data_IF_472406750152
#
_entry.id   IF_472406750152
#
_cell.length_a   1.000
_cell.length_b   1.000
_cell.length_c   1.000
_cell.angle_alpha   90.00
_cell.angle_beta   90.00
_cell.angle_gamma   90.00
#
_symmetry.space_group_name_H-M   'P 1'
#
loop_
_entity.id
_entity.type
_entity.pdbx_description
1 polymer ?
#
# COMPACT_ATOMS: atom_id res chain seq x y z
N UNK A 1 34.28 -7.20 8.03
CA UNK A 1 32.64 -7.30 8.06
C UNK A 1 32.03 -5.74 7.28
N UNK A 2 31.02 -6.68 5.90
CA UNK A 2 30.52 -5.93 5.22
C UNK A 2 29.61 -4.83 6.03
N UNK A 3 30.25 -3.56 5.92
CA UNK A 3 29.11 -2.67 6.63
C UNK A 3 28.04 -3.04 5.36
N UNK A 4 26.80 -2.33 5.80
CA UNK A 4 24.96 -2.20 5.02
C UNK A 4 25.11 -1.18 4.11
N UNK A 5 25.99 0.02 4.61
CA UNK A 5 25.87 1.27 4.12
C UNK A 5 26.67 0.74 2.80
N UNK A 6 27.52 0.27 2.52
CA UNK A 6 28.84 0.08 1.68
C UNK A 6 27.91 -0.86 0.21
N UNK A 7 26.71 -1.85 0.85
CA UNK A 7 25.89 -2.44 0.37
C UNK A 7 24.74 -1.80 -1.12
N UNK A 8 24.68 -0.65 -0.09
CA UNK A 8 23.70 0.04 -0.87
C UNK A 8 24.72 0.77 -2.11
N UNK A 9 25.74 1.27 -1.49
CA UNK A 9 26.43 2.05 -3.05
C UNK A 9 26.93 0.87 -3.69
N UNK A 10 27.50 -0.11 -3.36
CA UNK A 10 27.84 -1.11 -4.54
C UNK A 10 26.46 -1.29 -5.47
N UNK A 11 25.52 -1.17 -4.93
CA UNK A 11 24.03 -1.65 -5.85
C UNK A 11 24.25 -0.49 -6.51
N UNK A 12 24.01 0.63 -6.29
CA UNK A 12 23.75 1.88 -7.06
C UNK A 12 25.08 1.81 -8.07
N UNK A 13 26.02 1.97 -7.79
CA UNK A 13 27.12 1.70 -8.71
C UNK A 13 27.16 1.11 -9.81
N UNK A 14 26.90 -0.65 -9.52
CA UNK A 14 26.61 -1.11 -10.69
C UNK A 14 25.55 -1.21 -11.41
N UNK A 15 24.49 -0.19 -10.80
CA UNK A 15 23.47 0.44 -11.94
C UNK A 15 23.48 1.12 -12.76
N UNK A 16 24.43 2.28 -12.17
CA UNK A 16 24.93 3.53 -13.31
C UNK A 16 25.82 2.88 -14.39
N UNK A 17 26.54 1.88 -14.55
CA UNK A 17 27.18 1.35 -15.23
C UNK A 17 26.15 0.56 -16.33
N UNK A 18 25.34 0.10 -16.09
CA UNK A 18 24.54 -1.05 -16.87
C UNK A 18 23.35 -0.45 -18.17
N UNK A 19 23.60 -1.19 -18.92
CA UNK A 19 22.82 -1.30 -20.28
C UNK A 19 21.77 -1.41 -20.00
N UNK A 20 21.02 -0.17 -19.74
CA UNK A 20 19.61 -0.41 -20.09
C UNK A 20 18.60 -1.14 -21.01
N UNK A 21 19.08 -1.73 -22.22
CA UNK A 21 18.61 -2.74 -23.26
C UNK A 21 18.56 -3.95 -22.51
N UNK A 22 19.13 -4.17 -21.78
CA UNK A 22 19.01 -5.93 -20.74
C UNK A 22 17.83 -5.46 -19.57
N UNK A 23 16.80 -4.58 -19.92
CA UNK A 23 16.28 -4.70 -18.85
C UNK A 23 15.17 -4.63 -19.50
N UNK A 24 13.22 -5.07 -19.25
CA UNK A 24 12.07 -4.88 -19.88
C UNK A 24 11.73 -3.63 -18.91
N UNK A 25 11.76 -2.80 -19.75
CA UNK A 25 11.28 -1.34 -19.25
C UNK A 25 9.62 -1.32 -19.53
N UNK A 26 9.04 -0.55 -18.41
CA UNK A 26 7.73 0.19 -18.08
C UNK A 26 7.68 1.49 -17.90
N UNK A 27 6.55 2.13 -18.14
CA UNK A 27 6.27 3.47 -17.58
C UNK A 27 4.98 3.07 -17.02
N UNK A 28 5.60 3.69 -15.63
CA UNK A 28 3.95 4.00 -14.24
C UNK A 28 3.42 5.54 -14.26
N UNK A 29 2.53 5.82 -14.24
CA UNK A 29 1.66 6.69 -14.52
C UNK A 29 1.23 6.75 -12.61
N UNK A 30 1.07 6.68 -11.85
CA UNK A 30 0.86 7.07 -10.52
C UNK A 30 0.10 8.59 -9.78
N UNK A 31 -0.08 8.43 -8.94
CA UNK A 31 -1.31 9.80 -8.77
C UNK A 31 0.14 10.39 -8.23
N UNK A 32 0.38 11.46 -8.88
CA UNK A 32 1.42 12.54 -8.61
C UNK A 32 2.94 12.07 -9.06
N UNK A 33 3.09 10.47 -9.40
CA UNK A 33 4.81 10.06 -9.67
C UNK A 33 4.64 9.21 -10.68
N UNK A 34 5.43 9.76 -11.72
CA UNK A 34 5.78 8.82 -12.62
C UNK A 34 6.80 8.23 -12.54
N UNK A 35 7.02 7.06 -13.00
CA UNK A 35 8.72 6.02 -12.43
C UNK A 35 8.31 4.83 -13.98
N UNK A 36 9.76 5.86 -14.16
CA UNK A 36 10.52 4.69 -15.36
C UNK A 36 10.74 3.20 -14.19
N UNK A 37 10.38 2.15 -14.51
CA UNK A 37 10.66 1.14 -14.10
C UNK A 37 11.48 0.08 -15.32
N UNK A 38 12.16 -0.79 -14.64
CA UNK A 38 13.41 -2.07 -15.14
C UNK A 38 13.44 -2.99 -14.71
N UNK A 39 12.92 -4.25 -14.84
CA UNK A 39 13.34 -5.53 -14.72
C UNK A 39 14.32 -6.39 -15.44
N UNK A 40 14.48 -7.11 -14.81
CA UNK A 40 15.45 -7.84 -15.55
C UNK A 40 14.69 -8.57 -16.28
N UNK A 41 13.52 -9.34 -16.32
CA UNK A 41 12.73 -10.13 -17.33
C UNK A 41 11.24 -9.78 -17.33
N UNK A 42 10.79 -10.23 -18.05
CA UNK A 42 9.32 -9.75 -18.53
C UNK A 42 7.90 -10.28 -17.18
N UNK A 43 8.58 -11.18 -16.75
CA UNK A 43 7.75 -12.12 -15.71
C UNK A 43 8.12 -11.35 -14.23
N UNK A 44 8.55 -10.74 -14.14
CA UNK A 44 9.56 -9.84 -13.08
C UNK A 44 8.69 -8.74 -13.14
N UNK A 45 8.94 -8.32 -14.06
CA UNK A 45 7.40 -6.93 -14.82
C UNK A 45 6.33 -6.86 -14.79
N UNK A 46 5.36 -8.20 -15.31
CA UNK A 46 4.12 -7.93 -14.92
C UNK A 46 3.71 -8.08 -13.22
N UNK A 47 4.49 -9.30 -12.17
CA UNK A 47 4.39 -9.17 -11.11
C UNK A 47 4.56 -7.98 -10.59
N UNK A 48 5.62 -7.08 -10.79
CA UNK A 48 5.65 -5.64 -10.04
C UNK A 48 4.54 -4.62 -10.51
N UNK A 49 4.08 -5.00 -11.41
CA UNK A 49 2.78 -3.76 -11.98
C UNK A 49 1.65 -4.65 -11.92
N UNK A 50 0.84 -5.79 -11.67
CA UNK A 50 -0.02 -6.26 -11.46
C UNK A 50 -1.42 -5.77 -11.02
N UNK A 51 -1.11 -5.12 -9.45
CA UNK A 51 -2.34 -4.27 -8.79
C UNK A 51 -2.01 -3.31 -8.59
N UNK A 52 -0.62 -2.72 -9.07
CA UNK A 52 -0.55 -1.27 -9.31
C UNK A 52 -1.71 -0.24 -9.75
N UNK A 53 -2.16 0.83 -9.33
CA UNK A 53 -2.80 1.43 -9.44
C UNK A 53 -2.32 2.28 -10.83
N UNK A 54 -2.83 2.30 -12.27
CA UNK A 54 -2.57 3.69 -13.22
C UNK A 54 -3.09 4.42 -13.99
N UNK A 55 -2.61 5.71 -13.48
CA UNK A 55 -3.40 6.65 -14.76
C UNK A 55 -3.05 6.20 -16.21
N UNK A 56 -3.87 7.41 -17.08
CA UNK A 56 -3.37 7.27 -18.57
C UNK A 56 -1.78 8.09 -18.59
N UNK A 57 -0.68 7.55 -19.76
CA UNK A 57 0.42 8.36 -19.36
C UNK A 57 0.19 9.67 -20.11
N UNK A 58 0.71 10.65 -19.47
CA UNK A 58 0.90 11.96 -20.16
C UNK A 58 1.19 11.86 -21.40
N UNK A 59 1.85 12.34 -22.60
CA UNK A 59 2.00 13.05 -24.04
C UNK A 59 3.36 12.69 -23.83
N UNK A 60 3.94 13.94 -22.55
CA UNK A 60 5.41 14.63 -22.20
C UNK A 60 5.51 13.66 -21.44
N UNK A 61 6.03 12.82 -21.28
CA UNK A 61 6.53 11.71 -20.58
C UNK A 61 7.99 12.36 -19.98
N UNK A 62 7.69 12.15 -18.49
CA UNK A 62 8.95 12.96 -17.97
C UNK A 62 8.79 11.51 -16.14
N UNK A 63 9.94 10.92 -16.33
CA UNK A 63 10.12 10.30 -14.52
C UNK A 63 10.51 11.12 -13.84
N UNK A 64 9.66 11.09 -12.33
CA UNK A 64 9.74 11.62 -10.99
C UNK A 64 11.05 10.82 -10.09
N UNK A 65 11.08 9.36 -10.93
CA UNK A 65 12.02 8.06 -10.66
C UNK A 65 12.10 7.20 -11.28
N UNK A 66 13.64 6.26 -11.09
CA UNK A 66 13.70 5.54 -11.75
C UNK A 66 13.42 4.05 -10.89
N UNK A 67 13.15 3.16 -10.94
CA UNK A 67 12.93 1.79 -10.28
C UNK A 67 13.83 0.66 -10.99
N UNK A 68 14.61 0.15 -10.56
CA UNK A 68 15.36 -1.63 -11.02
C UNK A 68 15.14 -2.35 -10.20
N UNK A 69 14.09 -3.69 -11.04
CA UNK A 69 13.65 -4.53 -10.45
C UNK A 69 14.84 -6.22 -10.58
N UNK A 70 15.90 -5.80 -10.01
CA UNK A 70 17.14 -6.99 -10.10
C UNK A 70 16.95 -8.61 -9.57
N UNK A 71 17.15 -9.43 -10.69
CA UNK A 71 17.44 -11.04 -9.99
C UNK A 71 18.47 -11.32 -10.52
N UNK A 72 19.55 -11.57 -9.17
CA UNK A 72 20.78 -11.96 -9.36
C UNK A 72 20.83 -13.24 -10.68
N UNK A 73 20.43 -14.31 -11.33
CA UNK A 73 19.86 -15.62 -12.17
C UNK A 73 20.34 -14.81 -13.60
N UNK A 74 19.15 -13.70 -13.59
CA UNK A 74 18.90 -13.84 -14.98
C UNK A 74 20.32 -12.90 -15.50
N UNK A 75 20.76 -12.14 -14.85
CA UNK A 75 22.30 -11.19 -15.44
C UNK A 75 23.05 -12.26 -14.95
N UNK A 76 23.37 -12.52 -14.54
CA UNK A 76 24.69 -14.04 -13.90
C UNK A 76 25.04 -12.87 -13.41
N UNK A 77 24.75 -11.97 -12.33
CA UNK A 77 25.60 -11.32 -11.06
C UNK A 77 25.44 -12.11 -9.56
N UNK A 78 26.49 -11.85 -9.09
CA UNK A 78 26.40 -12.21 -7.69
C UNK A 78 25.62 -11.42 -6.82
N UNK A 79 24.63 -11.94 -5.92
CA UNK A 79 23.69 -11.05 -5.42
C UNK A 79 24.50 -10.34 -4.39
N UNK A 80 24.11 -9.16 -3.76
CA UNK A 80 24.77 -8.45 -2.34
C UNK A 80 24.91 -9.50 -1.29
N UNK A 81 25.91 -8.87 -0.26
CA UNK A 81 25.91 -9.99 0.92
C UNK A 81 25.00 -10.02 1.91
N UNK A 82 24.92 -11.10 2.30
CA UNK A 82 22.86 -10.85 3.17
C UNK A 82 23.63 -9.74 4.79
N UNK A 83 22.63 -9.41 4.88
CA UNK A 83 23.01 -8.48 6.30
C UNK A 83 22.67 -9.44 7.29
N UNK A 84 23.92 -9.08 8.18
CA UNK A 84 23.54 -10.26 9.24
C UNK A 84 22.71 -9.43 10.28
N UNK A 85 21.66 -10.38 10.99
CA UNK A 85 20.25 -10.22 11.66
C UNK A 85 20.45 -9.75 13.62
N UNK A 86 21.51 -10.41 13.26
CA UNK A 86 21.89 -9.64 15.30
C UNK A 86 22.44 -8.49 14.73
N UNK A 87 22.86 -8.23 14.43
CA UNK A 87 23.71 -6.66 14.44
C UNK A 87 22.51 -5.60 13.94
N UNK A 88 22.12 -5.68 12.98
CA UNK A 88 21.35 -4.98 12.07
C UNK A 88 20.14 -4.91 12.22
N UNK A 89 18.83 -4.52 13.46
CA UNK A 89 17.19 -4.23 13.06
C UNK A 89 17.07 -3.22 12.39
N UNK A 90 15.80 -3.30 12.05
CA UNK A 90 15.15 -2.24 11.56
C UNK A 90 15.61 -0.49 11.73
N UNK A 91 15.34 -0.66 13.00
CA UNK A 91 15.94 0.85 13.83
C UNK A 91 17.24 0.79 13.45
N UNK A 92 18.14 0.35 13.76
CA UNK A 92 19.37 0.48 13.08
C UNK A 92 20.26 0.76 11.77
N UNK A 93 19.35 0.22 10.86
CA UNK A 93 19.68 0.21 9.46
C UNK A 93 18.76 1.51 8.83
N UNK A 94 17.54 1.65 9.47
CA UNK A 94 17.04 2.81 8.71
C UNK A 94 18.06 4.35 9.54
N UNK A 95 18.61 4.01 10.52
CA UNK A 95 19.74 5.42 10.79
C UNK A 95 20.49 5.09 10.14
N UNK A 96 21.59 4.42 10.09
CA UNK A 96 22.79 4.13 9.41
C UNK A 96 22.51 5.04 7.77
N UNK A 97 21.27 4.41 7.23
CA UNK A 97 21.35 4.89 6.07
C UNK A 97 20.56 6.14 5.89
N UNK A 98 19.66 6.84 6.66
CA UNK A 98 19.44 8.13 7.03
C UNK A 98 20.70 9.29 6.99
N UNK A 99 21.86 8.25 7.83
CA UNK A 99 22.87 9.66 8.16
C UNK A 99 23.62 9.75 6.64
N UNK A 100 23.59 8.76 5.70
CA UNK A 100 24.01 9.03 4.04
C UNK A 100 23.34 9.71 3.33
N UNK A 101 21.72 10.12 3.07
CA UNK A 101 20.19 10.63 2.88
C UNK A 101 19.92 9.08 1.80
N UNK A 102 20.18 7.83 2.25
CA UNK A 102 19.63 7.00 1.53
C UNK A 102 18.37 6.13 2.57
N UNK A 103 17.68 5.40 1.77
CA UNK A 103 16.72 4.76 2.37
C UNK A 103 17.05 2.92 2.21
N UNK A 104 17.25 2.15 3.11
CA UNK A 104 17.20 0.36 2.71
C UNK A 104 16.44 0.08 3.64
N UNK A 105 16.31 -1.24 2.83
CA UNK A 105 15.71 -2.55 3.96
C UNK A 105 16.28 -4.00 3.51
N UNK A 106 16.06 -4.84 4.10
CA UNK A 106 16.54 -5.56 3.89
C UNK A 106 15.15 -7.22 4.04
N UNK A 107 14.63 -8.19 3.84
CA UNK A 107 14.04 -9.22 3.83
C UNK A 107 15.01 -10.29 4.44
N UNK A 108 15.28 -11.20 5.18
CA UNK A 108 15.93 -11.79 5.57
C UNK A 108 15.73 -13.40 4.70
N UNK A 109 14.50 -13.54 4.86
CA UNK A 109 13.86 -15.10 3.76
C UNK A 109 13.01 -14.04 3.36
N UNK A 110 12.86 -14.18 1.72
CA UNK A 110 13.72 -15.01 0.98
C UNK A 110 15.28 -13.97 0.55
N UNK A 111 16.01 -13.04 1.30
CA UNK A 111 16.94 -12.07 0.64
C UNK A 111 16.20 -11.25 -0.22
N UNK A 112 16.01 -10.42 -0.03
CA UNK A 112 15.32 -8.79 -1.11
C UNK A 112 15.96 -7.69 -0.32
N UNK A 113 17.19 -7.45 -0.97
CA UNK A 113 17.27 -5.75 -1.07
C UNK A 113 16.82 -4.94 -1.47
N UNK A 114 16.11 -3.89 -0.66
CA UNK A 114 15.67 -2.70 -1.08
C UNK A 114 16.40 -1.42 -0.44
N UNK A 115 16.78 -0.50 -1.56
CA UNK A 115 17.35 0.96 -1.81
C UNK A 115 16.57 1.94 -2.46
N UNK A 116 16.91 3.48 -2.17
CA UNK A 116 15.98 4.52 -2.48
C UNK A 116 17.10 5.26 -2.52
N UNK A 117 17.59 6.04 -3.13
CA UNK A 117 18.50 7.62 -3.41
C UNK A 117 17.71 8.83 -3.99
N UNK A 118 17.22 9.71 -2.50
CA UNK A 118 16.30 10.49 -2.62
C UNK A 118 17.11 11.64 -3.49
N UNK A 119 18.20 11.76 -3.58
CA UNK A 119 19.15 13.00 -4.40
C UNK A 119 18.83 12.30 -5.88
N UNK A 120 19.52 10.67 -6.58
CA UNK A 120 19.54 10.36 -7.88
C UNK A 120 17.94 10.72 -8.12
N UNK A 121 16.80 10.03 -7.23
CA UNK A 121 15.81 9.55 -7.33
C UNK A 121 15.88 8.43 -8.18
N UNK A 122 16.95 7.36 -7.44
CA UNK A 122 16.67 5.95 -8.17
C UNK A 122 16.43 4.96 -6.97
N UNK A 123 15.56 3.84 -7.27
CA UNK A 123 15.02 2.99 -6.39
C UNK A 123 15.91 1.20 -6.85
N UNK A 124 16.23 0.73 -6.19
CA UNK A 124 16.75 -0.91 -6.31
C UNK A 124 15.46 -1.75 -5.54
N UNK A 125 15.17 -2.30 -5.82
CA UNK A 125 14.66 -4.50 -5.46
C UNK A 125 15.91 -5.03 -6.39
N UNK A 126 16.60 -5.91 -5.39
CA UNK A 126 17.43 -6.77 -5.81
C UNK A 126 16.50 -8.01 -4.98
N UNK A 127 16.42 -9.20 -5.89
CA UNK A 127 16.77 -10.49 -5.67
C UNK A 127 17.56 -11.51 -6.33
N UNK A 128 17.04 -12.80 -5.48
CA UNK A 128 18.44 -13.06 -5.99
C UNK A 128 18.05 -14.08 -7.49
N UNK A 129 16.86 -14.68 -7.16
CA UNK A 129 16.46 -15.25 -8.46
C UNK A 129 14.71 -15.11 -8.59
N UNK A 130 14.53 -15.52 -10.10
CA UNK A 130 12.47 -15.19 -9.94
C UNK A 130 12.22 -16.19 -9.19
N UNK A 131 10.77 -15.56 -8.87
CA UNK A 131 9.75 -16.29 -7.77
C UNK A 131 10.40 -16.07 -6.24
N UNK A 132 11.54 -15.80 -6.21
CA UNK A 132 11.90 -15.81 -4.85
C UNK A 132 11.11 -14.76 -3.86
N UNK A 133 10.26 -13.91 -4.25
CA UNK A 133 9.95 -12.45 -3.63
C UNK A 133 8.57 -13.44 -2.63
N UNK A 134 8.46 -12.70 -1.58
CA UNK A 134 7.46 -13.09 -0.21
C UNK A 134 6.16 -13.18 -1.07
N UNK A 135 5.10 -14.37 -1.07
CA UNK A 135 3.61 -14.24 -1.77
C UNK A 135 2.92 -13.27 -1.28
N UNK A 136 3.11 -12.11 -0.13
CA UNK A 136 2.55 -11.08 -0.03
C UNK A 136 2.66 -10.02 -0.51
N UNK A 137 4.14 -9.82 -1.34
CA UNK A 137 4.18 -8.98 -2.27
C UNK A 137 3.46 -9.04 -3.70
N UNK A 138 2.61 -9.88 -3.95
CA UNK A 138 2.08 -9.96 -4.92
C UNK A 138 0.77 -8.80 -4.41
N UNK A 139 0.37 -8.76 -3.40
CA UNK A 139 -0.94 -7.72 -3.26
C UNK A 139 -0.78 -6.51 -3.00
N UNK A 140 1.00 -6.21 -3.09
CA UNK A 140 1.67 -4.78 -2.89
C UNK A 140 3.10 -4.46 -3.25
N UNK A 141 3.02 -4.72 -4.47
CA UNK A 141 3.82 -5.11 -5.31
C UNK A 141 5.03 -3.71 -5.11
N UNK A 142 6.12 -3.68 -5.04
CA UNK A 142 7.24 -2.14 -5.19
C UNK A 142 6.43 -1.31 -3.86
N UNK A 143 6.18 -1.87 -2.68
CA UNK A 143 5.31 -1.23 -1.53
C UNK A 143 6.56 -0.24 -0.87
N UNK A 144 7.90 -0.81 -0.52
CA UNK A 144 8.28 -0.30 0.08
C UNK A 144 9.27 0.92 -0.41
N UNK A 145 9.22 0.44 -2.28
CA UNK A 145 10.08 1.67 -2.83
C UNK A 145 9.39 2.79 -3.24
N UNK A 146 7.73 2.51 -3.33
CA UNK A 146 6.77 3.57 -3.73
C UNK A 146 6.85 4.50 -2.26
N UNK A 147 6.61 3.54 -1.36
CA UNK A 147 6.92 4.70 -0.11
C UNK A 147 7.45 5.60 0.16
N UNK A 148 8.81 5.31 0.08
CA UNK A 148 10.06 5.94 0.12
C UNK A 148 9.96 7.24 -1.11
N UNK A 149 9.48 6.72 -2.11
CA UNK A 149 9.23 7.88 -3.51
C UNK A 149 8.04 8.77 -3.25
N UNK A 150 7.12 8.29 -2.37
CA UNK A 150 5.98 9.28 -2.18
C UNK A 150 6.17 9.75 -1.05
N UNK A 151 7.15 9.48 0.26
CA UNK A 151 7.80 10.53 1.36
C UNK A 151 8.16 11.89 0.63
N UNK A 152 8.70 12.00 -0.50
CA UNK A 152 9.19 12.95 -1.30
C UNK A 152 8.32 13.97 -1.77
N UNK A 153 6.89 13.34 -1.92
CA UNK A 153 5.57 14.11 -2.74
C UNK A 153 4.92 14.51 -1.43
N UNK A 154 5.55 14.59 -0.20
CA UNK A 154 4.82 14.73 0.89
C UNK A 154 2.88 14.07 1.14
N UNK A 155 3.82 12.66 0.50
CA UNK A 155 2.63 11.62 0.66
C UNK A 155 3.06 10.20 1.20
N UNK A 156 1.94 9.76 2.00
CA UNK A 156 2.42 8.60 3.05
C UNK A 156 1.15 7.37 2.93
N UNK A 157 2.03 5.94 1.83
CA UNK A 157 1.57 5.01 2.28
C UNK A 157 0.76 4.60 3.60
N UNK A 158 -0.21 4.34 3.76
CA UNK A 158 -1.23 4.28 4.90
C UNK A 158 -1.86 2.07 4.98
N UNK A 159 -1.67 1.66 5.76
CA UNK A 159 -2.61 0.83 5.97
C UNK A 159 -3.88 1.06 6.12
N UNK A 160 -4.37 0.90 5.47
CA UNK A 160 -5.96 1.56 5.84
C UNK A 160 -6.97 0.81 4.40
N UNK A 161 -8.04 1.33 4.55
CA UNK A 161 -9.14 1.59 3.46
C UNK A 161 -9.80 2.63 3.41
N UNK A 162 -10.76 2.54 2.51
CA UNK A 162 -11.61 3.91 2.08
C UNK A 162 -12.44 3.42 1.92
N UNK A 163 -13.72 4.69 2.06
CA UNK A 163 -15.15 4.46 1.19
C UNK A 163 -15.64 5.57 1.55
N UNK A 164 -16.65 5.86 0.06
CA UNK A 164 -16.94 7.27 0.05
C UNK A 164 -17.94 7.17 -0.93
N UNK A 165 -18.60 8.68 -1.79
CA UNK A 165 -18.84 8.73 -2.68
C UNK A 165 -17.62 9.31 -3.62
N UNK A 166 -18.10 9.96 -5.01
CA UNK A 166 -17.24 10.58 -6.00
C UNK A 166 -16.22 12.01 -4.67
N UNK A 167 -17.48 12.60 -3.78
CA UNK A 167 -16.40 13.63 -3.39
C UNK A 167 -16.14 13.70 -2.19
N UNK A 168 -16.58 12.80 -1.17
CA UNK A 168 -15.71 12.82 -0.04
C UNK A 168 -16.04 11.38 0.80
N UNK A 169 -14.97 10.68 1.72
CA UNK A 169 -15.45 9.71 2.20
C UNK A 169 -14.78 9.61 3.61
N UNK A 170 -14.82 8.44 4.12
CA UNK A 170 -14.18 8.00 5.49
C UNK A 170 -12.59 7.16 5.19
N UNK A 171 -11.64 7.18 5.76
CA UNK A 171 -10.44 6.45 6.33
C UNK A 171 -10.73 5.37 7.07
N UNK A 172 -10.46 4.03 6.98
CA UNK A 172 -10.90 2.81 7.95
C UNK A 172 -9.54 2.13 8.51
N UNK A 173 -9.02 2.40 9.83
CA UNK A 173 -8.09 1.86 10.39
C UNK A 173 -8.51 0.95 11.48
N UNK A 174 -7.18 0.39 11.50
CA UNK A 174 -6.97 -0.69 12.98
C UNK A 174 -6.67 -1.93 12.85
N UNK A 175 -6.61 -3.13 13.73
CA UNK A 175 -5.73 -4.30 13.42
C UNK A 175 -6.41 -5.19 12.18
N UNK A 176 -5.52 -6.15 12.02
CA UNK A 176 -6.25 -7.10 11.02
C UNK A 176 -6.97 -7.52 11.76
N UNK A 177 -8.28 -8.30 11.25
CA UNK A 177 -9.61 -8.36 11.59
C UNK A 177 -10.24 -7.52 12.25
N UNK A 178 -10.28 -6.09 11.99
CA UNK A 178 -11.20 -5.17 12.88
C UNK A 178 -12.23 -5.18 12.02
N UNK A 179 -12.38 -5.79 10.48
CA UNK A 179 -13.50 -5.46 9.65
C UNK A 179 -13.44 -4.42 8.52
N UNK A 180 -12.15 -4.20 8.18
CA UNK A 180 -11.72 -2.99 7.25
C UNK A 180 -12.64 -3.59 5.49
N UNK A 181 -12.13 -4.58 5.48
CA UNK A 181 -11.79 -5.04 3.83
C UNK A 181 -13.51 -5.56 3.84
N UNK A 182 -13.86 -6.04 5.23
CA UNK A 182 -15.57 -6.49 4.91
C UNK A 182 -16.90 -5.07 5.08
N UNK A 183 -15.93 -4.26 5.88
CA UNK A 183 -16.77 -3.21 5.62
C UNK A 183 -16.91 -2.41 4.02
N UNK A 184 -15.26 -2.14 3.39
CA UNK A 184 -15.07 -1.65 2.55
C UNK A 184 -15.64 -2.71 1.19
N UNK A 185 -15.86 -3.76 1.13
CA UNK A 185 -16.44 -4.71 -0.04
C UNK A 185 -18.11 -4.44 0.40
N UNK A 186 -18.40 -4.69 1.37
CA UNK A 186 -19.86 -3.86 1.91
C UNK A 186 -20.47 -2.79 1.26
N UNK A 187 -19.88 -1.70 1.54
CA UNK A 187 -20.13 -0.32 0.93
C UNK A 187 -20.11 -0.49 -1.08
N UNK A 188 -19.01 -0.73 -1.29
CA UNK A 188 -18.54 -0.80 -2.75
C UNK A 188 -19.98 -1.49 -3.29
N UNK A 189 -20.47 -2.67 -2.83
CA UNK A 189 -21.33 -4.00 -3.42
C UNK A 189 -22.67 -2.61 -3.45
N UNK A 190 -23.10 -1.91 -2.92
CA UNK A 190 -23.85 -1.24 -2.39
C UNK A 190 -23.60 0.29 -2.91
N UNK A 191 -22.75 0.28 -3.79
CA UNK A 191 -22.31 1.81 -4.66
C UNK A 191 -21.11 2.82 -4.19
N UNK A 192 -20.72 2.53 -3.31
CA UNK A 192 -19.83 3.37 -2.18
C UNK A 192 -18.76 3.14 -3.50
N UNK A 193 -17.68 4.23 -3.46
CA UNK A 193 -16.45 4.48 -3.94
C UNK A 193 -15.14 4.59 -3.15
N UNK A 194 -14.06 3.94 -3.40
CA UNK A 194 -12.52 3.72 -2.62
C UNK A 194 -12.09 3.76 -3.29
N UNK A 195 -10.60 4.25 -2.54
CA UNK A 195 -9.31 4.64 -3.76
C UNK A 195 -8.36 3.34 -2.80
N UNK A 196 -8.45 2.22 -2.07
CA UNK A 196 -7.88 1.12 -1.94
C UNK A 196 -8.19 0.47 -0.73
N UNK A 197 -8.16 -1.03 -0.16
CA UNK A 197 -8.92 -1.38 0.70
C UNK A 197 -7.67 -2.55 1.51
N UNK A 198 -6.59 -2.55 1.66
CA UNK A 198 -5.00 -2.81 2.45
C UNK A 198 -4.35 -1.47 2.33
N UNK A 199 -3.86 -1.11 1.37
CA UNK A 199 -3.21 0.42 1.31
C UNK A 199 -3.72 0.94 0.57
N UNK A 200 -3.70 2.51 0.99
CA UNK A 200 -3.68 3.93 0.24
C UNK A 200 -2.66 5.03 0.54
N UNK A 201 -2.14 5.41 -0.70
CA UNK A 201 -2.13 7.28 -0.05
C UNK A 201 -2.83 8.23 0.48
N UNK A 202 -2.35 8.67 1.59
CA UNK A 202 -2.63 9.45 2.62
C UNK A 202 -1.70 10.95 2.48
N UNK A 203 -2.24 12.21 2.09
CA UNK A 203 -1.73 13.24 2.14
C UNK A 203 -2.76 14.47 2.94
N UNK A 204 -1.90 15.44 3.21
CA UNK A 204 -2.73 17.02 4.68
C UNK A 204 -1.63 17.49 3.93
N UNK A 205 -2.75 18.76 2.82
CA UNK A 205 -1.85 20.29 3.11
C UNK A 205 -3.30 20.95 3.61
N UNK A 206 -4.32 20.98 2.98
CA UNK A 206 -5.32 22.05 3.49
C UNK A 206 -6.30 20.76 3.87
N UNK A 207 -6.54 19.88 3.14
CA UNK A 207 -7.94 18.62 3.73
C UNK A 207 -6.95 17.25 3.75
N UNK A 208 -7.60 16.66 4.21
CA UNK A 208 -6.96 15.02 3.99
C UNK A 208 -7.32 14.72 2.50
N UNK A 209 -6.51 14.07 2.01
CA UNK A 209 -7.06 13.42 0.87
C UNK A 209 -6.05 11.70 0.73
N UNK A 210 -6.89 11.16 0.25
CA UNK A 210 -6.48 10.08 -0.48
C UNK A 210 -6.53 9.61 -1.43
N UNK A 211 -5.38 8.71 -2.00
CA UNK A 211 -5.29 8.37 -3.65
C UNK A 211 -5.45 6.64 -3.49
N UNK A 212 -5.38 6.33 -4.20
CA UNK A 212 -4.97 4.85 -5.11
C UNK A 212 -3.73 4.93 -5.24
N UNK A 213 -3.39 3.33 -4.91
CA UNK A 213 -2.12 2.52 -5.10
C UNK A 213 -2.26 1.44 -5.75
N UNK A 214 -3.39 0.76 -5.16
CA UNK A 214 -3.29 -0.86 -5.88
C UNK A 214 -5.10 -1.00 -5.92
N UNK A 215 -5.08 -1.60 -6.90
CA UNK A 215 -6.64 -2.00 -7.22
C UNK A 215 -6.48 -3.49 -7.33
N UNK A 216 -6.74 -3.90 -5.63
CA UNK A 216 -7.42 -5.13 -4.97
C UNK A 216 -7.92 -4.80 -3.89
N UNK A 217 -8.97 -5.75 -3.85
CA UNK A 217 -9.76 -6.12 -2.10
C UNK A 217 -9.51 -7.36 -2.17
N UNK A 218 -8.92 -7.82 -0.82
CA UNK A 218 -8.94 -9.11 0.16
C UNK A 218 -10.06 -9.36 1.37
N UNK A 219 -10.51 -10.20 -0.03
CA UNK A 219 -11.85 -10.92 1.71
C UNK A 219 -11.84 -12.11 1.55
N UNK A 220 -12.04 -12.65 3.30
CA UNK A 220 -12.13 -13.93 3.36
C UNK A 220 -13.27 -14.83 2.30
N UNK A 221 -13.24 -15.75 2.46
CA UNK A 221 -14.57 -16.52 2.20
C UNK A 221 -15.95 -15.94 3.47
N UNK A 222 -16.17 -15.82 4.45
CA UNK A 222 -17.17 -15.57 5.18
C UNK A 222 -17.23 -14.36 4.95
N UNK A 223 -16.56 -13.30 4.61
CA UNK A 223 -16.56 -12.38 4.02
C UNK A 223 -17.61 -11.95 3.01
N UNK A 224 -16.89 -12.75 1.78
CA UNK A 224 -17.51 -12.82 0.86
C UNK A 224 -18.96 -13.21 0.71
N UNK A 225 -18.79 -14.70 1.05
CA UNK A 225 -20.01 -15.18 1.16
C UNK A 225 -21.52 -14.38 1.82
N UNK A 226 -21.11 -13.40 2.92
CA UNK A 226 -22.15 -12.10 3.29
C UNK A 226 -22.40 -11.11 2.52
N UNK A 227 -21.57 -11.21 1.54
CA UNK A 227 -21.74 -9.79 0.96
C UNK A 227 -21.95 -9.61 -0.91
N UNK A 228 -21.57 -11.08 -1.58
CA UNK A 228 -21.63 -11.24 -2.85
C UNK A 228 -22.42 -12.22 -3.00
N UNK A 229 -23.71 -11.97 -4.03
CA UNK A 229 -24.40 -12.96 -4.28
C UNK A 229 -23.46 -14.25 -4.69
N UNK A 230 -24.35 -14.95 -5.42
CA UNK A 230 -23.89 -16.72 -6.19
C UNK A 230 -23.17 -16.28 -7.37
N UNK A 231 -23.54 -15.62 -8.30
CA UNK A 231 -23.39 -14.81 -9.63
C UNK A 231 -21.63 -14.95 -9.45
N UNK A 232 -22.20 -13.56 -8.62
CA UNK A 232 -20.24 -12.63 -8.43
C UNK A 232 -19.47 -13.78 -7.53
N UNK A 233 -20.05 -14.56 -6.42
CA UNK A 233 -18.86 -15.63 -5.94
C UNK A 233 -18.49 -16.73 -7.12
N UNK A 234 -19.23 -17.28 -8.11
CA UNK A 234 -18.71 -17.96 -8.92
C UNK A 234 -17.72 -16.86 -10.20
N UNK A 235 -16.99 -16.26 -10.07
CA UNK A 235 -16.48 -15.40 -10.85
C UNK A 235 -15.07 -14.89 -9.73
N UNK A 236 -14.62 -15.44 -8.86
CA UNK A 236 -13.76 -15.37 -8.12
C UNK A 236 -12.85 -16.39 -8.20
N UNK A 237 -11.76 -15.51 -8.46
CA UNK A 237 -10.46 -16.45 -7.96
C UNK A 237 -9.95 -17.36 -7.22
N UNK A 238 -8.92 -18.17 -7.25
CA UNK A 238 -8.67 -18.99 -6.16
C UNK A 238 -8.80 -18.04 -4.76
N UNK A 239 -8.17 -18.95 -4.02
CA UNK A 239 -7.63 -18.05 -2.53
C UNK A 239 -6.60 -18.39 -2.68
N UNK A 240 -5.93 -16.91 -2.41
CA UNK A 240 -4.29 -16.67 -2.09
C UNK A 240 -4.12 -17.27 -0.70
N UNK A 241 -2.67 -17.10 -0.78
CA UNK A 241 -1.91 -18.04 0.80
C UNK A 241 -2.57 -18.05 1.91
N UNK A 242 -3.17 -16.20 1.69
CA UNK A 242 -3.94 -15.84 3.57
C UNK A 242 -5.20 -16.18 3.60
N UNK A 243 -5.77 -17.29 2.20
CA UNK A 243 -7.08 -17.90 2.58
C UNK A 243 -7.93 -17.04 2.72
N UNK A 244 -7.39 -15.42 1.30
CA UNK A 244 -8.57 -14.88 1.07
C UNK A 244 -8.52 -14.92 -0.43
N UNK A 245 -9.62 -14.67 -0.84
CA UNK A 245 -10.14 -13.94 -2.19
C UNK A 245 -9.34 -12.71 -2.45
N UNK A 246 -8.54 -12.59 -3.80
CA UNK A 246 -8.28 -10.99 -4.51
C UNK A 246 -9.22 -11.04 -5.53
N UNK A 247 -9.89 -9.85 -5.58
CA UNK A 247 -10.52 -8.97 -5.42
C UNK A 247 -10.53 -8.10 -6.81
N UNK A 248 -10.46 -8.35 -8.28
CA UNK A 248 -10.01 -7.19 -8.91
C UNK A 248 -11.33 -6.69 -9.87
N UNK A 249 -11.34 -5.52 -10.72
CA UNK A 249 -12.48 -4.83 -11.06
C UNK A 249 -12.99 -5.56 -12.22
N UNK A 250 -12.39 -6.31 -12.73
CA UNK A 250 -13.34 -7.47 -13.56
C UNK A 250 -14.02 -9.15 -12.73
N UNK A 251 -13.97 -8.99 -11.73
CA UNK A 251 -14.35 -9.67 -11.06
C UNK A 251 -15.80 -8.87 -10.40
N UNK A 252 -16.10 -7.63 -10.58
CA UNK A 252 -17.09 -7.00 -10.58
C UNK A 252 -17.87 -6.36 -11.27
N UNK A 253 -18.91 -6.11 -11.56
CA UNK A 253 -20.01 -5.59 -12.49
C UNK A 253 -19.87 -4.00 -12.44
N UNK A 254 -18.79 -3.21 -12.02
CA UNK A 254 -18.77 -2.02 -11.76
C UNK A 254 -17.50 -1.61 -11.29
N UNK A 255 -16.78 0.11 -11.42
CA UNK A 255 -15.98 0.36 -11.12
C UNK A 255 -15.75 1.40 -9.85
N UNK A 256 -15.34 0.21 -8.63
CA UNK A 256 -15.11 0.86 -7.54
C UNK A 256 -14.21 1.99 -7.37
N UNK A 257 -12.95 1.50 -7.77
CA UNK A 257 -11.63 2.61 -7.62
C UNK A 257 -11.94 4.20 -8.41
N UNK A 258 -11.67 5.34 -7.48
CA UNK A 258 -11.89 6.58 -8.22
C UNK A 258 -9.88 7.16 -7.82
N UNK A 259 -9.70 8.08 -8.56
CA UNK A 259 -8.19 8.47 -8.58
C UNK A 259 -7.84 9.58 -7.42
N UNK A 260 -9.08 9.91 -6.78
CA UNK A 260 -8.89 11.15 -5.59
C UNK A 260 -10.62 10.94 -4.81
N UNK A 261 -9.69 10.86 -3.25
CA UNK A 261 -10.70 11.43 -2.38
C UNK A 261 -11.08 12.06 -1.39
N UNK A 262 -11.44 12.86 -1.30
CA UNK A 262 -11.33 13.44 0.01
C UNK A 262 -12.04 13.50 1.55
N UNK A 263 -10.54 13.08 2.54
CA UNK A 263 -10.83 12.38 3.80
C UNK A 263 -12.10 13.51 4.72
N UNK A 264 -13.31 12.88 5.16
CA UNK A 264 -13.74 13.90 6.44
C UNK A 264 -13.75 13.18 7.72
N UNK A 265 -13.52 11.87 7.78
CA UNK A 265 -13.12 11.26 9.32
C UNK A 265 -12.19 9.96 9.02
N UNK A 266 -12.05 9.95 10.35
CA UNK A 266 -10.94 8.29 10.61
C UNK A 266 -12.52 7.00 11.06
N UNK A 267 -12.11 6.20 11.01
CA UNK A 267 -13.32 5.47 11.15
C UNK A 267 -12.34 4.03 11.52
N UNK A 268 -12.37 3.69 12.78
CA UNK A 268 -12.23 2.36 13.04
C UNK A 268 -13.41 1.39 13.41
N UNK A 269 -13.89 0.43 12.16
CA UNK A 269 -14.77 -0.78 12.60
C UNK A 269 -14.73 -1.85 13.89
N UNK A 270 -15.72 -2.08 14.18
CA UNK A 270 -15.69 -3.21 15.32
C UNK A 270 -17.34 -4.15 14.74
N UNK A 271 -16.27 -5.35 14.55
CA UNK A 271 -17.24 -6.25 15.04
C UNK A 271 -17.63 -7.05 16.32
N UNK A 272 -19.21 -6.94 16.63
CA UNK A 272 -19.83 -7.93 17.69
C UNK A 272 -21.36 -7.48 17.19
N UNK A 273 -21.59 -8.47 18.40
CA UNK A 273 -23.24 -8.47 17.95
C UNK A 273 -23.93 -7.00 18.01
N UNK A 274 -23.69 -6.72 17.23
CA UNK A 274 -24.49 -5.29 17.23
C UNK A 274 -25.84 -5.39 16.01
N UNK A 275 -27.27 -5.10 16.25
CA UNK A 275 -28.08 -5.30 15.60
C UNK A 275 -28.06 -4.27 14.24
N UNK A 276 -27.34 -3.18 14.35
CA UNK A 276 -27.47 -1.93 13.84
C UNK A 276 -26.37 -1.62 13.67
N UNK A 277 -26.11 -0.68 12.66
CA UNK A 277 -24.26 0.20 12.29
C UNK A 277 -24.50 1.69 13.08
N UNK A 278 -23.51 1.75 13.65
CA UNK A 278 -23.85 3.27 14.72
C UNK A 278 -22.23 3.48 14.84
N UNK A 279 -22.19 4.86 14.50
CA UNK A 279 -20.88 5.72 14.63
C UNK A 279 -20.96 6.24 16.21
N UNK A 280 -19.57 6.38 16.86
CA UNK A 280 -19.54 6.68 17.63
C UNK A 280 -18.60 7.92 17.90
N UNK A 281 -18.63 8.91 18.19
CA UNK A 281 -17.22 9.46 18.09
C UNK A 281 -16.36 9.28 19.43
N UNK A 282 -14.55 8.97 19.47
CA UNK A 282 -13.75 8.93 19.87
C UNK A 282 -12.40 10.06 20.06
N UNK A 283 -12.18 10.17 21.40
CA UNK A 283 -11.14 10.57 21.21
C UNK A 283 -9.84 10.37 20.07
N UNK A 284 -8.88 11.93 19.47
CA UNK A 284 -8.03 11.59 18.43
C UNK A 284 -6.64 10.49 19.28
N UNK A 285 -6.58 10.61 20.59
CA UNK A 285 -5.83 9.52 20.92
C UNK A 285 -6.06 7.87 20.84
N UNK A 286 -7.02 7.94 21.26
CA UNK A 286 -8.03 6.92 20.84
C UNK A 286 -7.65 6.00 19.50
N UNK A 287 -7.79 6.92 18.24
CA UNK A 287 -7.40 6.62 16.76
C UNK A 287 -6.68 6.75 16.88
N UNK A 288 -5.49 7.31 17.32
CA UNK A 288 -3.81 7.07 17.33
C UNK A 288 -3.54 5.77 17.11
N UNK A 289 -4.16 5.19 18.41
CA UNK A 289 -3.54 3.95 19.48
C UNK A 289 -3.88 2.79 17.81
N UNK A 290 -5.28 3.38 16.93
CA UNK A 290 -5.19 1.96 16.21
C UNK A 290 -4.96 2.03 14.80
N UNK A 291 -4.20 3.26 14.50
CA UNK A 291 -3.91 3.98 12.98
C UNK A 291 -2.35 4.02 12.81
N UNK A 292 -1.39 4.47 14.00
CA UNK A 292 0.07 4.46 13.89
C UNK A 292 0.40 3.21 13.76
N UNK A 293 0.19 2.22 14.59
CA UNK A 293 0.79 0.95 15.24
C UNK A 293 0.80 -0.18 13.71
N UNK A 294 -0.45 0.08 12.73
CA UNK A 294 -0.54 -0.45 11.42
C UNK A 294 0.14 0.15 10.20
N UNK A 295 0.19 1.43 10.33
CA UNK A 295 0.53 2.41 9.48
C UNK A 295 2.27 2.43 9.32
N UNK A 296 2.56 2.42 10.99
CA UNK A 296 4.19 2.88 10.93
C UNK A 296 4.82 1.94 10.63
N UNK A 297 4.79 0.67 11.55
CA UNK A 297 5.78 -0.57 11.92
C UNK A 297 5.82 -1.40 10.29
N UNK A 298 4.88 -1.49 9.46
CA UNK A 298 4.75 -2.38 8.38
C UNK A 298 5.63 -1.83 7.01
N UNK A 299 5.81 -0.32 7.13
CA UNK A 299 7.36 0.47 6.09
C UNK A 299 7.99 0.80 6.70
N UNK A 300 9.34 0.61 6.18
CA UNK A 300 10.70 0.82 6.54
C UNK A 300 11.15 2.70 6.39
N UNK A 301 10.93 3.58 7.61
CA UNK A 301 11.13 4.56 7.58
C UNK A 301 11.44 5.22 9.03
N UNK A 302 11.37 6.56 9.25
CA UNK A 302 11.18 7.03 10.17
C UNK A 302 9.90 6.92 11.13
N UNK A 303 10.24 6.62 12.36
CA UNK A 303 8.70 6.01 12.90
C UNK A 303 8.66 7.33 13.73
N UNK A 304 9.71 8.53 13.86
CA UNK A 304 9.22 9.88 14.62
C UNK A 304 8.41 10.39 13.35
N UNK A 305 8.57 10.59 12.18
CA UNK A 305 7.64 11.21 10.97
C UNK A 305 6.49 10.76 10.69
N UNK A 306 6.55 9.05 11.02
CA UNK A 306 5.28 8.36 10.97
C UNK A 306 4.08 8.48 12.16
N UNK A 307 5.18 8.69 13.24
CA UNK A 307 3.69 9.12 14.30
C UNK A 307 3.68 10.57 14.69
N UNK A 308 4.10 11.58 13.89
CA UNK A 308 4.10 12.80 13.31
C UNK A 308 2.73 12.89 12.80
N UNK A 309 3.21 12.30 11.20
CA UNK A 309 1.63 12.21 10.24
C UNK A 309 0.65 11.48 10.91
N UNK A 310 0.63 10.60 11.18
CA UNK A 310 -0.16 10.17 11.95
C UNK A 310 -1.17 10.93 13.52
N UNK A 311 -0.55 11.42 13.89
CA UNK A 311 -0.99 12.34 14.83
C UNK A 311 -2.02 13.48 14.39
N UNK A 312 -1.15 13.89 13.04
CA UNK A 312 -1.64 15.54 12.13
C UNK A 312 -3.03 14.92 11.94
N UNK A 313 -2.85 13.68 11.20
CA UNK A 313 -3.97 13.21 10.46
C UNK A 313 -5.80 12.93 11.41
N UNK A 314 -5.24 12.56 12.87
CA UNK A 314 -5.60 11.91 14.12
C UNK A 314 -6.58 13.36 14.31
N UNK A 315 -5.84 14.29 14.61
CA UNK A 315 -6.46 15.81 15.04
C UNK A 315 -7.22 16.71 13.65
N UNK A 316 -7.11 16.37 12.30
CA UNK A 316 -7.84 16.90 11.57
C UNK A 316 -9.21 16.73 11.49
N UNK A 317 -9.32 14.68 11.34
CA UNK A 317 -10.18 14.47 10.94
C UNK A 317 -11.03 14.38 12.12
N UNK A 318 -12.51 14.19 12.01
CA UNK A 318 -13.58 13.79 13.28
C UNK A 318 -13.09 11.84 13.20
N UNK A 319 -13.09 11.67 14.49
CA UNK A 319 -12.56 10.26 14.80
C UNK A 319 -13.70 9.88 15.19
N UNK A 320 -14.49 8.27 14.82
CA UNK A 320 -15.28 7.94 14.65
C UNK A 320 -14.65 6.06 15.28
N UNK A 321 -15.27 5.32 16.30
CA UNK A 321 -15.65 4.02 15.71
C UNK A 321 -17.12 3.45 15.06
N UNK A 322 -17.06 2.36 13.99
CA UNK A 322 -17.82 1.63 13.97
C UNK A 322 -18.52 0.65 14.48
N UNK A 323 -19.53 0.45 15.03
CA UNK A 323 -20.19 -1.06 15.49
C UNK A 323 -20.61 -1.46 13.88
N UNK A 324 -20.42 -2.73 13.76
CA UNK A 324 -20.94 -3.38 12.46
C UNK A 324 -21.75 -4.36 12.50
N UNK A 325 -23.20 -4.19 12.03
CA UNK A 325 -23.75 -5.30 12.04
C UNK A 325 -23.63 -6.05 11.06
N UNK A 326 -24.41 -7.39 11.13
CA UNK A 326 -24.06 -8.68 10.19
C UNK A 326 -24.81 -8.30 8.78
N UNK A 327 -25.62 -7.02 8.49
CA UNK A 327 -26.10 -6.92 7.26
C UNK A 327 -25.54 -5.72 6.14
N UNK A 328 -24.52 -6.48 5.16
CA UNK A 328 -24.04 -5.74 4.19
C UNK A 328 -24.42 -4.38 3.80
N UNK A 329 -25.56 -4.15 3.13
CA UNK A 329 -26.17 -3.16 2.85
C UNK A 329 -26.94 -2.28 3.86
N UNK A 330 -26.98 -2.37 5.21
CA UNK A 330 -27.19 -1.89 6.24
C UNK A 330 -26.17 -0.81 6.71
N UNK A 331 -24.89 -1.83 6.59
CA UNK A 331 -23.37 -1.38 7.08
C UNK A 331 -23.57 0.11 6.01
N UNK A 332 -23.72 -0.01 4.56
CA UNK A 332 -23.44 0.58 3.68
C UNK A 332 -24.46 1.49 3.63
N UNK A 333 -25.84 1.42 4.11
CA UNK A 333 -26.49 2.95 4.22
C UNK A 333 -26.37 3.72 5.47
N UNK A 334 -25.70 2.57 6.81
CA UNK A 334 -25.18 3.69 7.77
C UNK A 334 -24.48 4.89 6.87
N UNK A 335 -23.28 3.89 6.48
CA UNK A 335 -22.11 4.83 5.71
C UNK A 335 -22.14 6.29 4.87
N UNK A 336 -23.54 6.13 3.84
CA UNK A 336 -24.34 6.58 3.29
C UNK A 336 -24.76 7.91 3.63
N UNK A 337 -25.82 7.45 5.26
CA UNK A 337 -26.36 8.44 5.90
C UNK A 337 -25.56 9.74 6.53
N UNK A 338 -24.22 8.63 7.00
CA UNK A 338 -23.09 9.58 7.93
C UNK A 338 -22.54 11.01 6.94
N UNK A 339 -22.16 10.17 5.30
CA UNK A 339 -21.11 10.84 4.55
C UNK A 339 -22.39 12.18 3.88
N UNK A 340 -23.71 12.31 3.99
CA UNK A 340 -25.12 12.90 3.54
C UNK A 340 -25.32 13.91 4.76
N UNK A 341 -24.65 13.67 5.45
CA UNK A 341 -25.16 15.00 6.79
C UNK A 341 -24.02 16.01 7.65
N UNK A 342 -22.99 15.30 6.50
CA UNK A 342 -21.14 15.70 7.26
C UNK A 342 -20.21 15.74 5.53
#
# INVERSE_FOLDING_TARGET
MYKIDVIARECFDKINDVDKSCFTAQHLCLPSLNVDLYCTDSAYSEMCIKNIYQQNLPTDWQPDATFYCIDSESLDWSPPPPWPYKEYDRRAANQIYAEQGLHGAYMHDPRVWQFYDPQKKIAIQWIRRPGCLPLWESGGPLRTLLHWAYLEKQKRLCHAATLGNKNKGIVLVGAGGSGKSGTTLAGIIHGLKTVGDDYCLLDYHESVCAYPLYEILKQDHAGVKRTLDHEHMQKLPSLNWQKKYEIHNENLAFQPFIPRMQITALVIPQIGNFKRSQFFEISPAYAMRAFAPSSIFQLPDSEEEGIAFSAKICRHLTCLTLHLSSDAEEISDCIKGYLNTN
#
